data_IF_121395158502
#
_entry.id   IF_121395158502
#
_cell.length_a   1.000
_cell.length_b   1.000
_cell.length_c   1.000
_cell.angle_alpha   90.00
_cell.angle_beta   90.00
_cell.angle_gamma   90.00
#
_symmetry.space_group_name_H-M   'P 1'
#
loop_
_entity.id
_entity.type
_entity.pdbx_description
1 polymer ?
#
# COMPACT_ATOMS: atom_id res chain seq x y z
N UNK A 1 -12.00 -5.64 37.01
CA UNK A 1 -11.99 -3.90 37.67
C UNK A 1 -10.78 -3.19 36.98
N UNK A 2 -10.95 -1.81 36.84
CA UNK A 2 -10.19 -1.00 36.62
C UNK A 2 -8.81 -0.68 35.95
N UNK A 3 -8.29 0.09 35.67
CA UNK A 3 -8.98 1.46 34.42
C UNK A 3 -7.74 2.35 34.22
N UNK A 4 -8.46 2.58 33.24
CA UNK A 4 -7.35 3.68 32.63
C UNK A 4 -7.05 4.88 33.19
N UNK A 5 -5.98 5.54 33.44
CA UNK A 5 -5.53 6.53 33.70
C UNK A 5 -4.75 7.56 32.69
N UNK A 6 -5.74 8.93 32.12
CA UNK A 6 -5.35 10.06 31.66
C UNK A 6 -4.81 10.92 32.60
N UNK A 7 -3.57 11.76 32.06
CA UNK A 7 -3.11 12.62 33.01
C UNK A 7 -2.89 14.15 32.04
N UNK A 8 -3.79 14.58 32.23
CA UNK A 8 -4.10 16.13 32.00
C UNK A 8 -3.32 16.81 33.16
N UNK A 9 -1.97 17.52 32.61
CA UNK A 9 -1.27 18.33 33.52
C UNK A 9 -2.18 20.26 33.05
N UNK A 10 -2.94 21.09 34.00
CA UNK A 10 -2.96 22.12 33.52
C UNK A 10 -2.28 23.33 34.31
N UNK A 11 -2.00 24.70 33.56
CA UNK A 11 -1.91 25.86 34.05
C UNK A 11 -0.66 26.44 34.66
N UNK A 12 0.25 27.03 33.99
CA UNK A 12 0.80 28.50 33.75
C UNK A 12 0.29 29.53 33.02
N UNK A 13 -0.93 30.72 33.58
CA UNK A 13 -0.45 31.49 34.48
C UNK A 13 0.12 32.74 33.76
N UNK A 14 -0.34 33.90 33.70
CA UNK A 14 0.09 35.19 33.10
C UNK A 14 0.25 35.41 32.30
N UNK A 15 0.39 36.68 31.32
CA UNK A 15 -0.32 38.08 31.42
C UNK A 15 -0.65 38.73 30.60
N UNK A 16 -1.76 39.35 30.51
CA UNK A 16 -2.01 40.02 29.24
C UNK A 16 -1.81 41.87 29.22
N UNK A 17 -0.76 42.38 28.94
CA UNK A 17 -1.12 43.82 28.57
C UNK A 17 -0.51 44.28 27.08
N UNK A 18 -1.09 45.03 26.59
CA UNK A 18 -1.30 46.06 25.31
C UNK A 18 -0.75 45.57 24.16
N UNK A 19 -1.31 45.58 22.97
CA UNK A 19 -1.66 47.73 22.25
C UNK A 19 -0.77 47.51 21.04
N UNK A 20 -1.55 47.19 20.02
CA UNK A 20 -1.11 48.48 18.85
C UNK A 20 -0.59 47.61 17.61
N UNK A 21 -1.32 48.31 16.54
CA UNK A 21 -1.71 48.26 14.67
C UNK A 21 -0.93 47.33 14.33
N UNK A 22 -1.28 47.26 12.64
CA UNK A 22 -1.10 46.70 11.84
C UNK A 22 -0.94 47.47 10.90
N UNK A 23 0.18 47.44 9.78
CA UNK A 23 0.36 47.69 8.66
C UNK A 23 1.57 49.23 8.47
N UNK A 24 2.23 48.07 7.52
CA UNK A 24 2.89 48.52 6.24
C UNK A 24 4.58 48.51 6.04
N UNK A 25 4.74 48.49 5.14
CA UNK A 25 5.73 48.77 4.39
C UNK A 25 6.28 47.34 3.07
N UNK A 26 6.29 47.16 2.32
CA UNK A 26 6.90 47.98 0.92
C UNK A 26 7.35 46.53 0.78
N UNK A 27 7.49 46.13 -0.56
CA UNK A 27 8.09 45.63 -1.68
C UNK A 27 9.39 46.45 -2.02
N UNK A 28 10.05 45.63 -2.13
CA UNK A 28 11.51 45.99 -2.65
C UNK A 28 12.25 44.97 -3.24
N UNK A 29 12.12 44.60 -4.54
CA UNK A 29 12.32 43.39 -5.99
C UNK A 29 14.61 43.56 -5.28
N UNK A 30 15.01 42.41 -5.10
CA UNK A 30 16.13 42.07 -5.19
C UNK A 30 16.64 41.24 -6.50
N UNK A 31 17.42 42.57 -7.20
CA UNK A 31 18.02 41.81 -8.25
C UNK A 31 18.69 40.33 -8.64
N UNK A 32 18.79 39.48 -9.16
CA UNK A 32 19.60 38.75 -9.78
C UNK A 32 20.46 39.14 -10.44
N UNK A 33 21.88 38.46 -9.67
CA UNK A 33 23.29 38.21 -9.99
C UNK A 33 23.52 36.71 -10.85
N UNK A 34 23.86 36.47 -12.25
CA UNK A 34 23.84 35.12 -12.80
C UNK A 34 25.07 34.88 -12.30
N UNK A 35 25.30 33.55 -11.81
CA UNK A 35 26.27 32.36 -12.55
C UNK A 35 27.78 32.67 -12.23
N UNK A 36 28.09 31.81 -11.28
CA UNK A 36 29.25 31.20 -11.60
C UNK A 36 29.45 29.92 -11.13
N UNK A 37 29.30 28.96 -12.20
CA UNK A 37 28.95 27.68 -12.22
C UNK A 37 30.57 26.93 -12.24
N UNK A 38 31.09 26.86 -10.99
CA UNK A 38 32.36 25.62 -11.04
C UNK A 38 31.99 24.21 -10.77
N UNK A 39 32.79 23.16 -12.10
CA UNK A 39 31.83 22.07 -12.15
C UNK A 39 32.35 21.05 -11.15
N UNK A 40 31.52 20.36 -10.61
CA UNK A 40 31.76 18.87 -9.97
C UNK A 40 30.48 17.99 -9.74
N UNK A 41 30.86 17.04 -10.57
CA UNK A 41 30.05 16.11 -10.50
C UNK A 41 28.53 15.38 -11.19
N UNK A 42 28.85 14.67 -12.23
CA UNK A 42 27.36 14.33 -12.95
C UNK A 42 27.15 13.41 -11.96
N UNK A 43 25.78 14.12 -10.92
CA UNK A 43 24.91 13.28 -10.59
C UNK A 43 23.51 13.02 -11.60
N UNK A 44 23.09 11.93 -12.39
CA UNK A 44 21.45 12.25 -12.73
C UNK A 44 20.74 13.34 -11.91
N UNK A 45 20.06 14.04 -12.84
CA UNK A 45 19.40 14.79 -11.87
C UNK A 45 18.11 13.43 -11.31
N UNK A 46 18.06 13.66 -9.75
CA UNK A 46 17.04 13.26 -8.99
C UNK A 46 15.73 14.06 -9.87
N UNK A 47 14.70 13.24 -10.28
CA UNK A 47 13.62 13.86 -11.09
C UNK A 47 13.06 14.67 -9.92
N UNK A 48 12.38 16.11 -10.45
CA UNK A 48 12.09 17.45 -9.45
C UNK A 48 10.75 16.71 -8.99
N UNK A 49 10.42 17.48 -7.34
CA UNK A 49 9.67 17.76 -6.77
C UNK A 49 8.41 18.49 -8.06
N UNK A 50 7.87 18.17 -8.40
CA UNK A 50 6.14 17.59 -9.20
C UNK A 50 5.64 16.61 -10.04
N UNK A 51 5.79 15.49 -9.72
CA UNK A 51 5.62 14.50 -10.06
C UNK A 51 4.17 14.14 -9.34
N UNK A 52 2.75 14.23 -10.17
CA UNK A 52 1.66 13.31 -9.57
C UNK A 52 2.12 12.16 -9.60
N UNK A 53 2.67 11.64 -8.36
CA UNK A 53 2.87 10.39 -8.34
C UNK A 53 0.85 9.69 -7.84
N UNK A 54 0.68 9.08 -8.77
CA UNK A 54 -0.56 8.82 -8.47
C UNK A 54 -0.42 8.08 -7.23
N UNK A 55 -0.99 8.39 -5.91
CA UNK A 55 -0.42 7.51 -4.92
C UNK A 55 -1.35 6.27 -4.96
N UNK A 56 -0.76 5.04 -5.25
CA UNK A 56 -1.39 3.73 -5.43
C UNK A 56 -1.84 3.64 -3.75
N UNK A 57 -3.31 3.17 -3.64
CA UNK A 57 -3.62 3.16 -2.58
C UNK A 57 -3.98 1.44 -2.90
N UNK A 58 -3.66 0.81 -1.92
CA UNK A 58 -4.09 -1.27 -1.79
C UNK A 58 -4.61 -1.68 -1.00
N UNK A 59 -5.14 -1.93 -1.20
CA UNK A 59 -5.77 -3.18 -0.17
C UNK A 59 -6.37 -4.44 0.02
N UNK A 60 -5.94 -5.46 0.90
CA UNK A 60 -6.24 -6.67 0.78
C UNK A 60 -7.52 -7.14 1.87
N UNK A 61 -8.43 -7.88 0.66
CA UNK A 61 -9.52 -8.38 2.00
C UNK A 61 -9.84 -9.99 1.71
N UNK A 62 -10.00 -9.99 3.07
CA UNK A 62 -10.13 -11.62 3.36
C UNK A 62 -11.32 -11.76 4.34
N UNK A 63 -12.13 -12.30 3.64
CA UNK A 63 -13.07 -13.19 4.54
C UNK A 63 -12.95 -13.49 6.25
N UNK A 64 -13.54 -13.12 7.16
CA UNK A 64 -13.27 -12.86 8.68
C UNK A 64 -11.47 -12.55 9.07
N UNK A 65 -11.21 -11.98 8.60
CA UNK A 65 -9.61 -11.41 8.97
C UNK A 65 -10.36 -9.89 8.69
N UNK A 66 -10.17 -9.34 9.40
CA UNK A 66 -10.45 -8.10 8.82
C UNK A 66 -9.58 -6.49 9.92
N UNK A 67 -9.32 -5.60 9.40
CA UNK A 67 -8.69 -4.24 10.16
C UNK A 67 -9.07 -3.35 10.42
N UNK A 68 -8.39 -2.14 10.94
CA UNK A 68 -9.42 -0.94 10.69
C UNK A 68 -9.59 0.00 9.53
N UNK A 69 -9.43 -0.47 8.54
CA UNK A 69 -9.70 0.35 6.92
C UNK A 69 -10.94 0.53 7.02
N UNK A 70 -11.41 1.23 6.10
CA UNK A 70 -13.19 1.93 6.26
C UNK A 70 -13.86 0.65 5.62
N UNK A 71 -13.45 -0.25 5.07
CA UNK A 71 -14.24 -1.45 4.91
C UNK A 71 -13.68 -2.64 5.86
N UNK A 72 -12.68 -2.22 6.67
CA UNK A 72 -12.56 -3.64 7.44
C UNK A 72 -11.65 -4.39 6.36
N UNK A 73 -10.73 -3.72 5.62
CA UNK A 73 -9.74 -4.19 4.92
C UNK A 73 -8.35 -4.39 5.34
N UNK A 74 -7.76 -5.05 4.66
CA UNK A 74 -6.06 -4.33 5.50
C UNK A 74 -5.28 -3.84 4.18
N UNK A 75 -4.39 -2.59 4.99
CA UNK A 75 -4.35 -1.71 3.89
C UNK A 75 -2.82 -2.13 3.90
N UNK A 76 -2.18 -2.66 2.76
CA UNK A 76 -1.19 -2.95 1.72
C UNK A 76 -0.29 -1.93 1.18
N UNK A 77 1.11 -2.20 2.12
CA UNK A 77 2.45 -1.31 1.55
C UNK A 77 3.04 -1.55 0.36
N UNK A 78 3.33 -3.05 -0.11
CA UNK A 78 3.72 -3.53 -1.45
C UNK A 78 2.90 -4.80 -1.37
N UNK A 79 3.09 -5.42 -2.89
CA UNK A 79 2.92 -6.68 -3.42
C UNK A 79 3.87 -7.07 -3.89
N UNK A 80 4.50 -8.16 -4.38
CA UNK A 80 4.93 -9.04 -5.28
C UNK A 80 4.10 -10.67 -6.20
N UNK A 81 4.08 -10.55 -7.24
CA UNK A 81 3.48 -11.52 -7.77
C UNK A 81 3.99 -11.76 -9.06
N UNK A 82 4.23 -13.17 -9.80
CA UNK A 82 5.13 -13.30 -10.78
C UNK A 82 4.88 -14.80 -11.57
N UNK A 83 5.12 -14.46 -12.83
CA UNK A 83 5.16 -15.53 -13.74
C UNK A 83 6.13 -15.86 -14.24
N UNK A 84 7.27 -16.75 -14.09
CA UNK A 84 8.23 -16.99 -14.71
C UNK A 84 8.09 -18.67 -15.75
N UNK A 85 9.04 -18.65 -17.12
CA UNK A 85 9.25 -19.73 -17.90
C UNK A 85 10.91 -19.72 -17.67
N UNK A 86 10.51 -21.50 -17.48
CA UNK A 86 12.00 -22.22 -16.93
C UNK A 86 11.65 -23.37 -18.02
N UNK A 87 12.51 -23.49 -19.00
CA UNK A 87 12.40 -24.69 -20.05
C UNK A 87 11.26 -24.83 -20.66
N UNK A 88 9.98 -23.83 -20.91
CA UNK A 88 9.21 -24.14 -21.97
C UNK A 88 7.76 -24.52 -20.80
N UNK A 89 8.34 -24.44 -19.36
CA UNK A 89 7.15 -24.67 -18.46
C UNK A 89 6.89 -23.14 -17.52
N UNK A 90 5.60 -22.84 -17.59
CA UNK A 90 5.13 -21.68 -16.51
C UNK A 90 5.35 -22.29 -15.40
N UNK A 91 5.71 -21.18 -14.72
CA UNK A 91 6.08 -21.23 -12.99
C UNK A 91 5.27 -19.64 -12.67
N UNK A 92 4.06 -20.06 -11.79
CA UNK A 92 3.49 -18.81 -11.25
C UNK A 92 3.59 -18.75 -9.84
N UNK A 93 4.28 -17.89 -9.43
CA UNK A 93 4.98 -17.32 -7.91
C UNK A 93 3.95 -17.67 -6.90
N UNK A 94 4.24 -17.41 -5.87
CA UNK A 94 3.28 -16.90 -4.36
C UNK A 94 2.90 -15.67 -4.49
N UNK A 95 2.04 -15.09 -4.16
CA UNK A 95 1.33 -14.09 -3.64
C UNK A 95 2.13 -13.41 -2.55
N UNK A 96 3.07 -12.35 -2.62
CA UNK A 96 4.18 -11.98 -1.18
C UNK A 96 3.20 -10.06 -0.91
N UNK A 97 2.34 -10.25 -0.15
CA UNK A 97 2.57 -8.47 0.49
C UNK A 97 3.46 -8.23 1.97
N UNK A 98 3.49 -6.85 1.35
CA UNK A 98 4.16 -6.20 2.84
C UNK A 98 3.21 -5.17 3.24
N UNK A 99 3.01 -5.32 4.83
CA UNK A 99 1.89 -4.77 5.73
C UNK A 99 2.76 -4.21 6.79
N UNK A 100 1.85 -3.45 7.68
CA UNK A 100 2.01 -3.01 8.91
C UNK A 100 1.72 -3.92 9.74
N UNK A 101 2.19 -4.06 11.17
CA UNK A 101 1.47 -4.93 12.06
C UNK A 101 0.17 -4.59 12.73
N UNK A 102 -1.05 -4.99 12.54
CA UNK A 102 -2.42 -4.43 12.45
C UNK A 102 -3.36 -5.52 12.84
N UNK A 103 -4.41 -5.66 12.77
CA UNK A 103 -5.42 -6.12 13.83
C UNK A 103 -5.53 -7.67 13.32
N UNK A 104 -5.32 -7.96 11.73
CA UNK A 104 -5.33 -8.89 11.13
C UNK A 104 -4.40 -10.16 11.53
N UNK A 105 -2.93 -9.14 11.64
CA UNK A 105 -1.85 -10.49 11.55
C UNK A 105 -2.32 -11.49 12.73
N UNK A 106 -2.61 -11.61 14.19
CA UNK A 106 -2.65 -12.46 15.15
C UNK A 106 -3.64 -13.91 14.10
N UNK A 107 -4.54 -13.66 13.21
CA UNK A 107 -5.60 -13.96 12.67
C UNK A 107 -4.96 -14.51 11.52
N UNK A 108 -3.77 -13.89 10.65
CA UNK A 108 -2.97 -14.71 9.68
C UNK A 108 -2.06 -15.85 10.08
N UNK A 109 -1.36 -15.44 11.26
CA UNK A 109 -0.74 -16.49 12.23
C UNK A 109 -1.66 -17.85 12.79
N UNK A 110 -2.61 -17.66 13.04
CA UNK A 110 -3.45 -18.33 13.12
C UNK A 110 -3.47 -19.43 12.08
N UNK A 111 -3.86 -18.48 11.11
CA UNK A 111 -4.58 -19.52 9.45
C UNK A 111 -3.21 -20.22 9.13
N UNK A 112 -1.96 -19.41 9.33
CA UNK A 112 -0.30 -20.09 9.03
C UNK A 112 -0.84 -21.77 9.78
N UNK A 113 -0.50 -21.27 11.57
CA UNK A 113 -0.03 -22.31 12.14
C UNK A 113 -1.02 -23.23 12.23
N UNK A 114 -2.57 -23.26 11.41
CA UNK A 114 -3.59 -24.31 11.39
C UNK A 114 -3.59 -25.16 9.64
N UNK A 115 -3.02 -24.34 9.18
CA UNK A 115 -3.28 -24.83 7.87
C UNK A 115 -4.17 -24.52 6.82
N UNK A 116 -5.24 -23.18 7.33
CA UNK A 116 -6.32 -23.14 7.39
C UNK A 116 -6.45 -22.49 5.79
N UNK A 117 -6.98 -23.16 4.68
CA UNK A 117 -7.92 -22.80 3.59
C UNK A 117 -8.87 -21.61 3.80
N UNK A 118 -8.26 -21.02 3.08
CA UNK A 118 -9.22 -19.42 2.88
C UNK A 118 -10.21 -19.51 1.24
N UNK A 119 -10.68 -19.61 1.21
CA UNK A 119 -11.81 -19.75 -0.22
C UNK A 119 -11.63 -18.63 -1.09
N UNK A 120 -10.99 -17.03 -0.82
CA UNK A 120 -10.70 -15.97 -1.37
C UNK A 120 -9.94 -15.15 -0.56
N UNK A 121 -8.96 -14.93 -1.53
CA UNK A 121 -8.64 -13.58 -1.11
C UNK A 121 -8.45 -12.39 -1.97
N UNK A 122 -9.02 -11.35 -1.72
CA UNK A 122 -8.92 -10.07 -3.14
C UNK A 122 -7.50 -8.85 -2.59
N UNK A 123 -6.81 -9.10 -3.26
CA UNK A 123 -5.88 -7.83 -3.48
C UNK A 123 -6.49 -6.66 -4.76
N UNK A 124 -6.86 -5.52 -4.05
CA UNK A 124 -7.49 -4.45 -5.07
C UNK A 124 -6.12 -3.64 -5.21
N UNK A 125 -5.76 -2.87 -6.18
CA UNK A 125 -4.94 -1.65 -6.44
C UNK A 125 -6.03 -0.66 -6.83
N UNK A 126 -5.65 0.74 -6.35
CA UNK A 126 -6.68 1.74 -6.32
C UNK A 126 -5.92 2.71 -7.48
N UNK A 127 -6.40 3.83 -8.02
CA UNK A 127 -5.66 4.97 -8.52
C UNK A 127 -6.29 6.15 -8.15
N UNK A 128 -5.61 6.57 -7.07
CA UNK A 128 -5.98 7.79 -6.66
C UNK A 128 -5.80 9.11 -7.50
N UNK A 129 -7.00 9.99 -7.17
CA UNK A 129 -7.06 11.52 -7.21
C UNK A 129 -5.79 12.13 -6.61
N UNK A 130 -4.47 12.41 -7.17
CA UNK A 130 -3.49 12.95 -6.13
C UNK A 130 -4.03 13.93 -5.22
N UNK A 131 -4.16 14.28 -4.34
CA UNK A 131 -4.49 14.76 -3.86
C UNK A 131 -6.02 14.23 -2.63
N UNK A 132 -5.67 13.23 -1.42
CA UNK A 132 -6.09 12.90 -0.84
C UNK A 132 -7.59 12.63 0.00
N UNK A 133 -8.55 12.44 -0.85
CA UNK A 133 -9.78 12.04 -0.86
C UNK A 133 -10.31 10.63 -1.16
N UNK A 134 -10.08 9.58 0.05
CA UNK A 134 -10.72 8.13 -0.15
C UNK A 134 -12.12 8.04 -1.04
N UNK A 135 -12.37 8.60 -1.61
CA UNK A 135 -14.06 8.54 -1.93
C UNK A 135 -14.09 8.53 -3.30
N UNK A 136 -13.08 8.59 -4.59
CA UNK A 136 -12.92 8.85 -5.77
C UNK A 136 -12.48 7.83 -6.47
N UNK A 137 -11.45 6.97 -5.15
CA UNK A 137 -10.73 5.90 -6.00
C UNK A 137 -11.36 4.95 -6.58
N UNK A 138 -10.68 4.77 -7.97
CA UNK A 138 -11.07 4.05 -9.40
C UNK A 138 -10.32 2.67 -9.16
N UNK A 139 -10.69 1.41 -9.15
CA UNK A 139 -10.30 0.14 -9.22
C UNK A 139 -9.47 0.27 -10.56
N UNK A 140 -8.59 -0.32 -10.33
CA UNK A 140 -7.68 -0.30 -11.64
C UNK A 140 -7.06 -1.59 -11.99
N UNK A 141 -6.78 -2.36 -10.90
CA UNK A 141 -6.20 -4.10 -11.24
C UNK A 141 -6.94 -4.80 -9.92
N UNK A 142 -7.26 -5.59 -9.81
CA UNK A 142 -7.92 -6.52 -9.07
C UNK A 142 -7.31 -7.66 -9.20
N UNK A 143 -6.92 -8.53 -7.66
CA UNK A 143 -6.45 -9.41 -7.95
C UNK A 143 -7.28 -10.43 -7.18
N UNK A 144 -7.81 -11.44 -7.58
CA UNK A 144 -8.86 -12.45 -6.87
C UNK A 144 -8.18 -13.82 -7.10
N UNK A 145 -7.90 -14.54 -5.74
CA UNK A 145 -7.48 -15.34 -5.17
C UNK A 145 -7.80 -16.42 -4.75
N UNK A 146 -8.05 -17.76 -5.34
CA UNK A 146 -8.64 -18.93 -5.04
C UNK A 146 -7.88 -19.77 -4.13
N UNK A 147 -8.80 -20.65 -3.31
CA UNK A 147 -8.14 -21.78 -2.13
C UNK A 147 -6.69 -21.53 -2.05
N UNK A 148 -6.44 -20.55 -1.20
CA UNK A 148 -5.67 -19.86 -0.62
C UNK A 148 -5.16 -20.35 0.83
N UNK A 149 -3.95 -20.74 0.81
CA UNK A 149 -3.17 -20.45 2.37
C UNK A 149 -2.15 -19.89 2.52
N UNK A 150 -1.31 -19.14 4.01
CA UNK A 150 -0.95 -18.71 4.14
C UNK A 150 0.35 -19.45 4.32
N UNK A 151 1.20 -19.17 3.82
CA UNK A 151 2.42 -20.24 3.49
C UNK A 151 3.44 -19.79 4.12
N UNK A 152 3.88 -18.24 4.31
CA UNK A 152 5.03 -17.69 5.58
C UNK A 152 4.61 -16.18 5.79
N UNK A 153 5.29 -15.86 7.46
CA UNK A 153 4.74 -14.43 7.41
C UNK A 153 5.92 -14.13 8.04
N UNK A 154 6.85 -13.36 7.74
CA UNK A 154 8.27 -12.58 8.41
C UNK A 154 8.12 -11.34 8.80
N UNK A 155 8.86 -10.71 10.09
CA UNK A 155 8.36 -9.94 10.56
C UNK A 155 10.19 -9.09 10.26
N UNK A 156 9.76 -7.73 10.22
CA UNK A 156 11.18 -6.63 10.45
C UNK A 156 11.51 -5.13 10.74
N UNK A 157 11.73 -5.40 11.39
CA UNK A 157 12.20 -3.45 11.44
C UNK A 157 12.10 -3.00 10.17
N UNK A 158 11.26 -1.50 9.40
CA UNK A 158 11.65 -1.07 7.95
C UNK A 158 11.48 0.71 8.60
N UNK A 159 12.26 1.29 7.74
CA UNK A 159 12.22 2.63 8.01
C UNK A 159 11.08 2.68 7.53
N UNK A 160 10.25 2.34 7.44
CA UNK A 160 8.57 3.02 7.40
C UNK A 160 7.88 2.60 8.83
N UNK A 161 8.72 1.77 9.75
CA UNK A 161 8.07 0.96 10.58
C UNK A 161 8.32 -0.80 10.81
N UNK A 162 7.20 -1.02 11.84
CA UNK A 162 6.95 -2.29 11.86
C UNK A 162 6.25 -2.99 10.97
N UNK A 163 6.77 -3.54 10.01
CA UNK A 163 6.46 -4.58 8.73
C UNK A 163 6.61 -5.71 8.83
N UNK A 164 5.46 -6.66 8.21
CA UNK A 164 5.36 -7.97 8.24
C UNK A 164 5.74 -8.79 6.58
N UNK A 165 5.44 -9.57 6.30
CA UNK A 165 5.63 -10.26 4.68
C UNK A 165 5.03 -11.32 4.95
N UNK A 166 3.93 -11.45 4.40
CA UNK A 166 2.73 -12.05 4.63
C UNK A 166 2.78 -13.11 3.04
N UNK A 167 3.36 -13.88 2.78
CA UNK A 167 3.30 -14.40 1.91
C UNK A 167 2.18 -16.21 1.51
N UNK A 168 1.35 -15.73 0.34
CA UNK A 168 0.36 -16.83 -0.02
C UNK A 168 0.11 -17.55 -1.35
N UNK A 169 0.32 -19.22 -0.96
CA UNK A 169 -0.06 -20.30 -1.74
C UNK A 169 -1.21 -20.04 -1.82
N UNK A 170 -1.90 -20.34 -3.66
CA UNK A 170 -2.59 -20.81 -3.68
C UNK A 170 -3.13 -22.20 -5.17
N UNK A 171 -4.66 -22.20 -5.36
CA UNK A 171 -4.55 -22.95 -6.61
C UNK A 171 -5.01 -21.73 -7.99
N UNK A 172 -5.70 -20.68 -7.48
CA UNK A 172 -5.91 -19.83 -8.97
C UNK A 172 -5.71 -18.59 -8.47
N UNK A 173 -5.53 -17.72 -9.18
CA UNK A 173 -5.63 -16.34 -9.28
C UNK A 173 -5.83 -15.86 -10.98
N UNK A 174 -6.92 -14.41 -10.35
CA UNK A 174 -7.41 -14.10 -11.98
C UNK A 174 -6.57 -12.63 -11.37
N UNK A 175 -6.10 -11.80 -12.81
CA UNK A 175 -5.80 -10.26 -13.07
C UNK A 175 -7.15 -10.11 -13.90
N UNK A 176 -7.70 -8.92 -13.00
CA UNK A 176 -8.52 -8.17 -14.06
C UNK A 176 -8.41 -6.69 -13.98
N UNK A 177 -7.65 -6.26 -14.94
CA UNK A 177 -7.32 -5.26 -15.68
C UNK A 177 -8.39 -4.18 -16.21
N UNK A 178 -8.70 -3.17 -15.88
CA UNK A 178 -9.63 -2.03 -16.05
C UNK A 178 -8.82 -0.99 -16.92
N UNK A 179 -8.61 -0.57 -18.25
CA UNK A 179 -8.13 0.51 -18.75
C UNK A 179 -9.27 1.28 -18.52
N UNK A 180 -8.56 2.78 -18.48
CA UNK A 180 -9.22 3.96 -18.02
C UNK A 180 -10.16 4.09 -19.25
N UNK A 181 -11.98 3.98 -19.18
CA UNK A 181 -12.81 3.98 -19.87
C UNK A 181 -12.91 2.57 -21.03
N UNK A 182 -12.25 1.44 -20.57
CA UNK A 182 -12.15 0.40 -21.34
C UNK A 182 -12.93 -0.75 -20.79
N UNK A 183 -13.54 -2.26 -21.47
CA UNK A 183 -13.79 -3.34 -21.05
C UNK A 183 -12.62 -3.46 -19.80
N UNK A 184 -13.14 -4.65 -19.25
CA UNK A 184 -12.36 -5.66 -18.11
C UNK A 184 -11.81 -6.41 -18.61
N UNK A 185 -10.68 -6.33 -19.13
CA UNK A 185 -9.22 -7.68 -19.42
C UNK A 185 -9.40 -8.39 -18.45
N UNK A 186 -8.85 -9.84 -18.23
CA UNK A 186 -8.99 -10.85 -17.46
C UNK A 186 -7.57 -11.89 -17.67
N UNK A 187 -6.85 -12.08 -17.14
CA UNK A 187 -5.84 -12.72 -16.92
C UNK A 187 -5.72 -13.88 -15.85
N UNK A 188 -6.42 -15.45 -16.42
CA UNK A 188 -6.35 -16.33 -14.93
C UNK A 188 -5.32 -17.49 -15.01
N UNK A 189 -4.76 -17.33 -13.74
CA UNK A 189 -3.52 -17.91 -13.71
C UNK A 189 -3.68 -19.27 -12.81
N UNK A 190 -3.03 -20.63 -13.11
CA UNK A 190 -3.59 -21.87 -12.53
C UNK A 190 -2.54 -22.73 -11.99
N UNK A 191 -2.48 -23.24 -10.45
CA UNK A 191 -0.96 -23.99 -9.73
C UNK A 191 -1.42 -25.05 -9.63
N UNK A 192 -2.69 -25.64 -10.10
CA UNK A 192 -3.02 -27.08 -9.39
C UNK A 192 -2.13 -27.94 -10.01
N UNK A 193 -2.53 -29.25 -9.70
CA UNK A 193 -1.82 -31.02 -10.29
C UNK A 193 -2.55 -30.96 -11.64
N UNK A 194 -3.69 -30.72 -11.66
CA UNK A 194 -5.05 -30.75 -12.69
C UNK A 194 -4.70 -29.21 -13.63
N UNK A 195 -4.04 -28.50 -13.44
CA UNK A 195 -4.31 -27.05 -14.36
C UNK A 195 -2.83 -26.57 -14.39
N UNK A 196 -1.76 -25.92 -14.43
CA UNK A 196 -1.09 -25.10 -14.15
C UNK A 196 -0.63 -24.04 -15.49
N UNK A 197 -0.83 -23.15 -15.40
CA UNK A 197 -0.66 -21.77 -16.79
C UNK A 197 -1.35 -20.80 -16.48
N UNK A 198 -1.04 -19.61 -17.82
CA UNK A 198 -1.77 -18.29 -17.66
C UNK A 198 -2.77 -18.45 -19.17
N UNK A 199 -4.12 -17.92 -18.93
CA UNK A 199 -4.78 -17.62 -19.73
C UNK A 199 -5.77 -16.71 -20.20
N UNK A 200 -6.43 -16.51 -20.94
CA UNK A 200 -6.90 -14.99 -21.10
C UNK A 200 -8.45 -15.43 -21.03
N UNK A 201 -9.62 -14.82 -20.47
CA UNK A 201 -10.77 -15.05 -20.09
C UNK A 201 -11.25 -14.48 -20.70
#
# INVERSE_FOLDING_TARGET
MRAWRRIRGEGVSGSRWLSGVVIGLLLVGVVAVGGIALGGGGGNPSPGANESRNELYMTLRIPGITDFGPKGEIEVEAFHWGVSQVAGRIVVEELVITKVIDKASPKLYEALTKGTHLEEVTLAVYEGPGGGAALDFKEYVVYAIRDVMVSSIGEGPTPAGHMEDVSFTYREISIDYTAQGGPVETLLCGTGADWSGCERK
#
